data_IF_719872274547
#
_entry.id   IF_719872274547
#
_cell.length_a   1.000
_cell.length_b   1.000
_cell.length_c   1.000
_cell.angle_alpha   90.00
_cell.angle_beta   90.00
_cell.angle_gamma   90.00
#
_symmetry.space_group_name_H-M   'P 1'
#
loop_
_entity.id
_entity.type
_entity.pdbx_description
1 polymer ?
#
# COMPACT_ATOMS: atom_id res chain seq x y z
N UNK A 1 2.73 8.19 -15.35
CA UNK A 1 2.02 7.55 -14.64
C UNK A 1 1.22 8.56 -14.13
N UNK A 2 1.73 9.51 -13.28
CA UNK A 2 0.72 10.24 -12.41
C UNK A 2 0.19 11.35 -13.38
N UNK A 3 0.19 11.43 -14.66
CA UNK A 3 -0.42 12.14 -15.73
C UNK A 3 -1.45 11.68 -16.25
N UNK A 4 -1.33 10.20 -16.43
CA UNK A 4 -2.34 9.47 -16.63
C UNK A 4 -3.67 8.82 -16.25
N UNK A 5 -3.12 8.95 -14.58
CA UNK A 5 -3.74 8.90 -13.22
C UNK A 5 -4.55 10.06 -13.20
N UNK A 6 -3.92 11.22 -13.10
CA UNK A 6 -5.01 12.25 -12.76
C UNK A 6 -6.24 12.60 -14.15
N UNK A 7 -5.50 12.17 -15.40
CA UNK A 7 -6.68 11.60 -16.35
C UNK A 7 -7.67 10.73 -16.12
N UNK A 8 -7.58 9.16 -15.29
CA UNK A 8 -8.44 8.27 -15.28
C UNK A 8 -9.14 8.62 -14.61
N UNK A 9 -8.74 9.72 -13.01
CA UNK A 9 -10.23 10.46 -12.72
C UNK A 9 -10.88 11.17 -13.22
N UNK A 10 -10.32 12.21 -13.57
CA UNK A 10 -10.86 13.03 -14.64
C UNK A 10 -12.10 12.77 -16.05
N UNK A 11 -11.68 11.72 -16.30
CA UNK A 11 -12.59 10.71 -17.66
C UNK A 11 -11.95 10.89 -19.21
N UNK A 12 -10.73 11.27 -18.87
CA UNK A 12 -9.53 11.96 -20.21
C UNK A 12 -9.58 10.65 -21.07
N UNK A 13 -9.04 10.06 -22.04
CA UNK A 13 -8.62 9.14 -23.17
C UNK A 13 -9.49 7.86 -22.86
N UNK A 14 -10.22 7.98 -21.40
CA UNK A 14 -10.72 6.38 -21.07
C UNK A 14 -12.41 6.58 -21.27
N UNK A 15 -12.84 5.20 -21.57
CA UNK A 15 -14.07 5.29 -21.80
C UNK A 15 -15.05 5.90 -20.73
N UNK A 16 -14.88 5.69 -19.70
CA UNK A 16 -15.59 5.64 -18.46
C UNK A 16 -14.53 6.45 -17.26
N UNK A 17 -14.81 6.75 -15.91
CA UNK A 17 -13.98 6.98 -14.70
C UNK A 17 -13.57 5.63 -13.61
N UNK A 18 -12.93 5.41 -12.60
CA UNK A 18 -12.65 4.40 -11.79
C UNK A 18 -13.69 4.10 -11.10
N UNK A 19 -14.44 5.26 -10.13
CA UNK A 19 -15.63 4.75 -9.71
C UNK A 19 -16.65 4.31 -10.49
N UNK A 20 -16.94 4.35 -11.95
CA UNK A 20 -18.46 4.12 -12.48
C UNK A 20 -17.44 2.96 -12.98
N UNK A 21 -16.71 2.10 -13.37
CA UNK A 21 -16.83 0.71 -14.11
C UNK A 21 -16.71 -0.15 -12.48
N UNK A 22 -15.95 0.48 -11.72
CA UNK A 22 -16.85 -0.51 -10.36
C UNK A 22 -18.17 -0.58 -10.31
N UNK A 23 -18.94 0.64 -10.75
CA UNK A 23 -20.40 0.27 -10.31
C UNK A 23 -21.16 -0.36 -11.16
N UNK A 24 -20.61 -0.92 -12.54
CA UNK A 24 -21.03 -1.82 -13.38
C UNK A 24 -20.52 -3.07 -12.53
N UNK A 25 -19.28 -3.91 -12.43
CA UNK A 25 -19.23 -4.81 -11.37
C UNK A 25 -19.49 -4.98 -9.91
N UNK A 26 -20.66 -4.46 -9.84
CA UNK A 26 -20.93 -3.86 -8.10
C UNK A 26 -20.95 -5.41 -7.38
N UNK A 27 -20.61 -5.90 -6.93
CA UNK A 27 -20.08 -7.03 -5.73
C UNK A 27 -20.22 -6.44 -4.32
N UNK A 28 -20.87 -7.08 -3.48
CA UNK A 28 -21.10 -6.51 -1.70
C UNK A 28 -19.50 -5.92 -1.07
N UNK A 29 -18.56 -6.42 -1.76
CA UNK A 29 -17.23 -5.72 -1.46
C UNK A 29 -16.45 -5.01 -2.08
N UNK A 30 -17.29 -3.98 -3.19
CA UNK A 30 -16.97 -3.10 -4.46
C UNK A 30 -17.13 -2.02 -3.16
N UNK A 31 -16.13 -1.32 -2.45
CA UNK A 31 -16.41 0.06 -1.72
C UNK A 31 -16.93 1.12 -2.55
N UNK A 32 -17.55 2.11 -2.13
CA UNK A 32 -18.74 3.24 -2.12
C UNK A 32 -17.40 4.11 -2.99
N UNK A 33 -17.90 4.74 -4.20
CA UNK A 33 -16.84 5.29 -5.26
C UNK A 33 -16.06 6.67 -4.51
N UNK A 34 -16.59 7.18 -3.59
CA UNK A 34 -15.45 8.02 -3.24
C UNK A 34 -14.22 7.12 -2.51
N UNK A 35 -14.01 6.78 -1.86
CA UNK A 35 -12.98 5.14 -1.51
C UNK A 35 -12.02 5.04 -2.58
N UNK A 36 -12.22 5.37 -3.62
CA UNK A 36 -10.90 5.25 -5.06
C UNK A 36 -10.04 6.54 -4.44
N UNK A 37 -10.81 7.87 -3.77
CA UNK A 37 -10.05 8.73 -3.60
C UNK A 37 -8.45 8.95 -3.28
N UNK A 38 -8.35 7.40 -2.74
CA UNK A 38 -6.97 6.97 -1.91
C UNK A 38 -6.17 6.23 -3.16
N UNK A 39 -6.50 6.58 -4.47
CA UNK A 39 -5.12 7.10 -5.35
C UNK A 39 -4.78 7.92 -5.66
N UNK A 40 -5.71 9.31 -5.26
CA UNK A 40 -4.67 10.59 -4.58
C UNK A 40 -4.06 10.71 -3.76
N UNK A 41 -4.45 10.50 -3.15
CA UNK A 41 -3.22 9.86 -1.58
C UNK A 41 -1.87 9.01 -1.57
N UNK A 42 -1.81 7.73 -2.41
CA UNK A 42 -1.08 7.72 -2.82
C UNK A 42 -0.09 8.27 -4.09
N UNK A 43 -0.73 8.68 -4.73
CA UNK A 43 0.13 9.77 -6.05
C UNK A 43 0.67 10.97 -4.92
N UNK A 44 0.28 11.51 -4.39
CA UNK A 44 0.71 12.41 -3.41
C UNK A 44 1.81 12.10 -2.97
N UNK A 45 2.18 10.89 -2.48
CA UNK A 45 2.83 10.19 -1.32
C UNK A 45 4.16 9.66 -2.33
N UNK A 46 3.76 9.23 -3.20
CA UNK A 46 4.81 8.58 -4.65
C UNK A 46 5.87 9.60 -4.59
N UNK A 47 4.91 11.14 -5.05
CA UNK A 47 5.58 12.53 -5.78
C UNK A 47 6.34 13.13 -4.94
N UNK A 48 5.80 13.31 -3.15
CA UNK A 48 7.03 13.81 -2.04
C UNK A 48 7.79 12.84 -1.95
N UNK A 49 7.85 10.98 -2.38
CA UNK A 49 8.65 9.95 -2.15
C UNK A 49 10.05 10.38 -3.22
N UNK A 50 9.13 11.00 -4.79
CA UNK A 50 10.39 11.42 -5.83
C UNK A 50 11.11 12.58 -5.72
N UNK A 51 10.57 13.51 -5.02
CA UNK A 51 11.44 14.75 -4.63
C UNK A 51 12.09 14.50 -3.81
N UNK A 52 12.11 13.83 -2.75
CA UNK A 52 12.82 13.69 -1.78
C UNK A 52 13.84 12.80 -2.23
N UNK A 53 14.19 11.58 -3.34
CA UNK A 53 14.87 10.87 -3.93
C UNK A 53 15.51 11.69 -4.35
N UNK A 54 15.06 12.61 -5.31
CA UNK A 54 15.62 13.88 -6.32
C UNK A 54 16.50 14.51 -5.70
N UNK A 55 16.01 15.34 -4.57
CA UNK A 55 16.43 16.23 -3.94
C UNK A 55 17.94 15.44 -3.00
N UNK A 56 17.69 14.43 -2.76
CA UNK A 56 19.07 13.48 -2.25
C UNK A 56 19.98 13.60 -3.10
N UNK A 57 19.60 12.92 -4.34
CA UNK A 57 20.58 13.15 -5.63
C UNK A 57 21.48 14.67 -5.58
N UNK A 58 20.87 15.71 -5.62
CA UNK A 58 21.28 16.74 -5.89
C UNK A 58 21.89 17.23 -4.49
N UNK A 59 21.80 17.37 -3.32
CA UNK A 59 22.37 17.30 -2.09
C UNK A 59 23.68 16.35 -2.07
N UNK A 60 24.88 17.72 -2.04
CA UNK A 60 26.11 17.15 -2.54
C UNK A 60 26.56 17.54 -0.56
N UNK A 61 26.64 16.24 0.11
CA UNK A 61 26.68 16.59 1.56
C UNK A 61 28.22 16.51 1.74
N UNK A 62 28.68 15.36 1.40
CA UNK A 62 30.11 14.68 2.04
C UNK A 62 30.63 13.88 0.83
N UNK A 63 30.27 13.63 -0.41
CA UNK A 63 30.62 12.89 -1.68
C UNK A 63 29.51 12.86 -2.16
N UNK A 64 29.88 12.40 -3.41
CA UNK A 64 28.53 11.48 -4.12
C UNK A 64 27.61 10.88 -3.44
N UNK A 65 26.29 10.79 -3.78
CA UNK A 65 25.26 10.34 -2.78
C UNK A 65 25.13 8.72 -3.26
N UNK A 66 25.74 8.95 -4.23
CA UNK A 66 25.47 6.91 -5.06
C UNK A 66 26.63 6.10 -4.41
N UNK A 67 27.67 7.59 -3.96
CA UNK A 67 28.60 6.60 -2.92
C UNK A 67 28.53 5.71 -1.44
N UNK A 68 28.03 6.26 -0.62
CA UNK A 68 27.79 5.58 0.70
C UNK A 68 26.75 6.69 1.74
N UNK A 69 25.40 5.97 2.32
CA UNK A 69 24.95 4.48 1.99
C UNK A 69 24.00 4.69 1.05
N UNK A 70 23.85 3.24 0.27
CA UNK A 70 22.85 3.21 -0.59
C UNK A 70 21.75 2.38 0.16
N UNK A 71 20.96 2.66 0.89
CA UNK A 71 20.03 2.86 1.76
C UNK A 71 18.58 2.37 0.85
N UNK A 72 18.52 2.94 0.02
CA UNK A 72 17.29 2.91 -1.19
C UNK A 72 18.98 1.45 -2.54
N UNK A 73 18.57 0.47 -2.41
CA UNK A 73 19.51 -0.72 -3.65
C UNK A 73 18.98 -0.42 -4.87
N UNK A 74 20.17 -0.22 -5.81
CA UNK A 74 19.71 -0.60 -7.93
C UNK A 74 17.94 -0.86 -7.98
N UNK A 75 17.75 -2.44 -7.05
CA UNK A 75 16.88 -3.08 -7.20
C UNK A 75 15.67 -2.62 -7.04
N UNK A 76 15.62 -1.54 -5.60
CA UNK A 76 14.32 -0.65 -5.11
C UNK A 76 13.68 -0.28 -6.52
N UNK A 77 14.71 0.75 -7.52
CA UNK A 77 14.36 1.93 -8.39
C UNK A 77 13.69 0.60 -9.75
N UNK A 78 15.10 -0.38 -9.32
CA UNK A 78 14.27 -1.18 -11.27
C UNK A 78 12.84 -1.38 -10.50
N UNK A 79 12.31 -2.24 -9.34
CA UNK A 79 11.34 -2.41 -9.42
C UNK A 79 9.92 -0.92 -9.36
N UNK A 80 10.18 0.05 -9.16
CA UNK A 80 9.53 1.19 -8.96
C UNK A 80 9.50 1.46 -10.67
N UNK A 81 10.42 1.25 -11.09
CA UNK A 81 10.05 1.60 -13.07
C UNK A 81 9.29 0.98 -13.51
N UNK A 82 9.22 -0.73 -12.92
CA UNK A 82 8.69 -1.64 -13.85
C UNK A 82 6.99 -1.46 -13.14
N UNK A 83 6.84 -1.02 -12.05
CA UNK A 83 5.88 -1.24 -10.93
C UNK A 83 5.00 0.10 -12.03
N UNK A 84 5.32 1.20 -12.17
CA UNK A 84 4.64 2.53 -13.17
C UNK A 84 4.23 1.79 -14.62
N UNK A 85 5.09 0.78 -15.45
CA UNK A 85 4.46 0.65 -16.59
C UNK A 85 3.65 -0.38 -16.42
N UNK A 86 3.29 -1.17 -14.74
CA UNK A 86 2.73 -2.28 -14.75
C UNK A 86 1.04 -0.88 -14.67
N UNK A 87 1.04 -0.57 -13.81
CA UNK A 87 0.31 0.31 -13.32
C UNK A 87 -0.65 1.10 -14.50
N UNK A 88 0.61 1.59 -14.94
CA UNK A 88 -0.10 2.44 -16.22
C UNK A 88 -1.00 1.48 -16.99
N UNK A 89 0.03 0.36 -17.71
CA UNK A 89 -0.55 -1.32 -18.18
C UNK A 89 -2.24 -1.58 -17.31
N UNK A 90 -2.53 -1.38 -16.25
CA UNK A 90 -3.88 -1.51 -15.61
C UNK A 90 -4.61 -0.52 -16.02
N UNK A 91 -4.16 0.81 -15.91
CA UNK A 91 -4.74 1.98 -16.68
C UNK A 91 -5.60 1.71 -17.82
N UNK A 92 -4.56 1.01 -18.24
CA UNK A 92 -5.11 0.80 -20.36
C UNK A 92 -6.29 -0.08 -20.31
N UNK A 93 -5.60 -0.92 -19.68
CA UNK A 93 -6.82 -2.50 -20.10
C UNK A 93 -8.15 -2.66 -18.85
N UNK A 94 -8.07 -1.80 -17.84
CA UNK A 94 -9.26 -1.88 -16.56
C UNK A 94 -10.49 -1.65 -17.15
N UNK A 95 -10.65 -0.93 -17.85
CA UNK A 95 -11.92 -0.61 -18.34
C UNK A 95 -12.37 -1.51 -19.51
N UNK A 96 -11.57 -2.38 -20.29
CA UNK A 96 -12.27 -3.15 -21.28
C UNK A 96 -12.18 -4.83 -21.31
N UNK A 97 -10.70 -4.85 -20.21
CA UNK A 97 -10.40 -6.29 -20.12
C UNK A 97 -10.39 -6.57 -19.03
N UNK A 98 -11.24 -6.96 -17.96
CA UNK A 98 -11.14 -7.58 -16.20
C UNK A 98 -9.89 -8.19 -15.84
N UNK A 99 -10.06 -9.70 -16.65
CA UNK A 99 -8.81 -10.23 -16.52
C UNK A 99 -7.22 -9.76 -17.20
N UNK A 100 -6.84 -9.18 -18.02
CA UNK A 100 -5.91 -8.54 -18.07
C UNK A 100 -5.44 -7.59 -17.10
N UNK A 101 -6.81 -6.64 -16.88
CA UNK A 101 -6.56 -5.94 -15.58
C UNK A 101 -5.65 -6.64 -14.15
N UNK A 102 -6.58 -7.50 -13.92
CA UNK A 102 -6.18 -8.62 -12.72
C UNK A 102 -4.62 -8.80 -13.08
N UNK A 103 -4.71 -9.70 -14.17
CA UNK A 103 -2.80 -10.02 -14.82
C UNK A 103 -1.85 -8.78 -14.35
N UNK A 104 -2.58 -7.38 -14.62
CA UNK A 104 -1.66 -6.23 -14.44
C UNK A 104 -1.37 -6.29 -12.68
N UNK A 105 -2.52 -5.91 -12.13
CA UNK A 105 -2.45 -5.64 -10.69
C UNK A 105 -1.63 -6.37 -9.89
N UNK A 106 -1.62 -7.94 -10.45
CA UNK A 106 -0.78 -9.16 -9.13
C UNK A 106 0.84 -8.62 -9.89
N UNK A 107 1.26 -8.25 -11.71
CA UNK A 107 2.42 -7.79 -11.56
C UNK A 107 2.62 -6.43 -10.40
N UNK A 108 1.84 -5.78 -10.82
CA UNK A 108 1.77 -4.89 -9.64
C UNK A 108 1.78 -4.45 -7.80
N UNK A 109 1.64 -5.57 -7.43
CA UNK A 109 1.37 -6.06 -6.52
C UNK A 109 2.88 -6.73 -5.78
N UNK A 110 3.79 -7.38 -6.46
CA UNK A 110 4.90 -8.29 -6.76
C UNK A 110 5.88 -7.39 -6.81
N UNK A 111 5.66 -6.16 -7.76
CA UNK A 111 6.73 -5.24 -7.32
C UNK A 111 6.96 -4.79 -6.16
N UNK A 112 6.05 -4.10 -6.02
CA UNK A 112 5.27 -3.52 -4.67
C UNK A 112 5.73 -3.99 -3.04
N UNK A 113 5.94 -5.18 -3.02
CA UNK A 113 6.45 -6.44 -2.02
C UNK A 113 7.78 -6.54 -2.09
N UNK A 114 8.38 -6.33 -3.36
CA UNK A 114 9.92 -6.36 -3.68
C UNK A 114 10.47 -4.69 -3.19
N UNK A 115 9.62 -3.88 -3.76
CA UNK A 115 10.34 -2.33 -3.13
C UNK A 115 10.22 -2.30 -1.47
N UNK A 116 9.44 -3.06 -0.93
CA UNK A 116 9.18 -3.03 0.64
C UNK A 116 10.69 -4.06 1.08
N UNK A 117 10.50 -5.43 0.18
CA UNK A 117 11.71 -6.22 1.12
C UNK A 117 13.09 -5.43 0.94
N UNK A 118 13.39 -4.42 -0.42
CA UNK A 118 14.78 -4.11 -0.57
C UNK A 118 14.78 -2.56 0.32
N UNK A 119 13.74 -1.98 0.38
CA UNK A 119 13.93 -0.40 1.66
C UNK A 119 14.02 -1.43 3.06
N UNK A 120 13.59 -2.40 3.11
CA UNK A 120 13.73 -3.11 4.74
C UNK A 120 14.81 -3.86 4.85
N UNK A 121 15.50 -4.41 3.96
CA UNK A 121 16.86 -4.55 3.64
C UNK A 121 17.54 -3.54 4.37
N UNK A 122 17.50 -2.39 3.14
CA UNK A 122 18.58 -1.39 3.30
C UNK A 122 18.53 -0.53 4.79
N UNK A 123 17.18 -0.33 5.34
CA UNK A 123 17.33 -0.07 6.94
C UNK A 123 17.79 -1.13 7.64
N UNK A 124 17.97 -2.59 7.35
CA UNK A 124 18.73 -3.68 8.66
C UNK A 124 19.90 -2.65 8.59
N UNK A 125 20.42 -2.76 7.14
CA UNK A 125 21.89 -2.99 6.70
C UNK A 125 22.23 -1.58 7.59
N UNK A 126 21.76 -0.72 6.71
CA UNK A 126 22.73 0.87 7.51
C UNK A 126 21.51 1.74 8.41
N UNK A 127 20.65 1.06 9.33
CA UNK A 127 20.08 1.74 9.99
C UNK A 127 20.76 2.04 11.40
N UNK A 128 21.51 1.59 11.72
CA UNK A 128 21.96 1.98 12.77
C UNK A 128 23.37 2.77 12.57
N UNK A 129 23.82 3.17 11.78
CA UNK A 129 24.71 3.95 10.94
C UNK A 129 23.37 5.57 11.03
N UNK A 130 22.51 5.19 10.19
CA UNK A 130 21.30 6.40 10.12
C UNK A 130 21.28 6.96 11.52
N UNK A 131 20.57 5.99 12.29
CA UNK A 131 20.63 6.29 13.95
C UNK A 131 21.50 7.15 14.00
N UNK A 132 22.59 7.13 14.07
CA UNK A 132 23.60 7.78 14.77
C UNK A 132 24.60 9.03 14.02
N UNK A 133 24.44 9.31 12.96
CA UNK A 133 24.90 10.46 11.82
C UNK A 133 23.81 10.70 11.11
N UNK A 134 22.44 10.18 11.08
CA UNK A 134 21.38 10.94 10.18
C UNK A 134 19.93 10.52 10.81
N UNK A 135 19.75 10.76 11.88
CA UNK A 135 18.60 10.39 12.65
C UNK A 135 17.60 10.85 11.44
N UNK A 136 17.51 12.15 11.10
CA UNK A 136 16.61 12.95 10.24
C UNK A 136 15.85 12.28 8.93
N UNK A 137 17.38 11.27 8.12
CA UNK A 137 17.22 10.65 7.18
C UNK A 137 16.48 9.58 7.58
N UNK A 138 17.00 8.97 8.66
CA UNK A 138 16.36 7.55 8.88
C UNK A 138 14.41 7.71 9.05
N UNK A 139 14.21 8.83 9.46
CA UNK A 139 12.47 9.44 10.04
C UNK A 139 12.04 9.42 8.27
N UNK A 140 12.82 10.00 7.71
CA UNK A 140 12.15 10.55 6.17
C UNK A 140 11.78 9.37 5.33
N UNK A 141 12.84 8.32 4.99
CA UNK A 141 12.95 6.84 5.10
C UNK A 141 12.03 6.00 5.16
N UNK A 142 11.80 5.82 6.72
CA UNK A 142 10.34 5.30 7.02
C UNK A 142 9.17 6.19 7.12
N UNK A 143 8.86 7.14 6.73
CA UNK A 143 7.78 7.98 6.73
C UNK A 143 7.05 7.91 5.64
N UNK A 144 8.10 8.52 4.52
CA UNK A 144 8.29 8.87 3.29
C UNK A 144 8.33 7.83 2.39
N UNK A 145 9.15 6.58 2.51
CA UNK A 145 9.53 5.82 1.59
C UNK A 145 8.99 4.08 2.13
N UNK A 146 8.86 3.63 3.14
CA UNK A 146 8.51 2.72 3.48
C UNK A 146 7.03 2.55 3.80
N UNK A 147 6.18 4.03 4.26
CA UNK A 147 5.37 4.16 4.61
C UNK A 147 4.02 4.24 3.62
N UNK A 148 4.73 5.11 2.40
CA UNK A 148 4.64 5.50 0.97
C UNK A 148 3.71 4.34 0.41
N UNK A 149 5.17 3.73 0.38
CA UNK A 149 5.24 2.13 -0.38
C UNK A 149 4.12 1.25 0.08
N UNK A 150 3.88 1.22 1.60
CA UNK A 150 2.68 0.47 2.44
C UNK A 150 1.84 0.58 1.79
N UNK A 151 0.98 1.73 1.89
CA UNK A 151 0.29 2.92 1.34
C UNK A 151 -0.29 1.92 0.05
N UNK A 152 0.38 1.98 -0.98
CA UNK A 152 0.24 1.85 -2.59
C UNK A 152 0.14 -0.16 -2.42
N UNK A 153 0.79 -0.62 -1.63
CA UNK A 153 0.86 -2.01 -1.31
C UNK A 153 -0.33 -2.26 -1.02
N UNK A 154 -0.62 -1.68 0.32
CA UNK A 154 -2.12 -2.62 1.16
C UNK A 154 -3.29 -1.97 0.01
N UNK A 155 -3.38 -0.88 -0.75
CA UNK A 155 -4.53 -0.78 -1.65
C UNK A 155 -4.66 -1.45 -2.70
N UNK A 156 -2.99 -1.88 -3.56
CA UNK A 156 -3.22 -2.54 -4.42
C UNK A 156 -3.73 -4.13 -4.20
N UNK A 157 -3.02 -4.54 -3.17
CA UNK A 157 -3.81 -5.92 -2.57
C UNK A 157 -5.19 -5.77 -2.52
N UNK A 158 -5.93 -4.67 -1.73
CA UNK A 158 -6.82 -5.06 -1.74
C UNK A 158 -7.77 -4.71 -2.86
N UNK A 159 -7.33 -4.16 -3.68
CA UNK A 159 -7.84 -4.00 -5.19
C UNK A 159 -8.02 -5.34 -5.82
N UNK A 160 -6.62 -6.50 -5.49
CA UNK A 160 -6.47 -7.24 -6.29
C UNK A 160 -7.67 -8.54 -6.00
N UNK A 161 -7.71 -8.57 -4.48
CA UNK A 161 -8.59 -9.16 -3.74
C UNK A 161 -9.88 -8.97 -4.44
N UNK A 162 -10.94 -7.77 -4.67
CA UNK A 162 -11.89 -7.55 -5.01
C UNK A 162 -11.70 -8.06 -6.77
N UNK A 163 -10.84 -7.65 -7.47
CA UNK A 163 -10.81 -7.90 -8.70
C UNK A 163 -11.05 -9.66 -8.90
N UNK A 164 -9.89 -10.20 -7.97
CA UNK A 164 -10.23 -11.20 -7.93
C UNK A 164 -11.87 -11.97 -7.57
N UNK A 165 -12.16 -11.78 -7.04
CA UNK A 165 -13.68 -12.08 -6.37
C UNK A 165 -14.64 -11.37 -7.61
N UNK A 166 -14.54 -10.39 -7.91
CA UNK A 166 -15.62 -10.46 -9.50
C UNK A 166 -14.94 -11.34 -10.27
N UNK A 167 -14.10 -11.71 -10.79
CA UNK A 167 -13.46 -12.59 -11.99
C UNK A 167 -14.33 -14.12 -11.39
N UNK A 168 -13.70 -14.29 -10.23
CA UNK A 168 -14.22 -15.38 -9.51
C UNK A 168 -16.43 -15.83 -9.21
N UNK A 169 -16.51 -15.00 -9.37
CA UNK A 169 -18.36 -14.55 -9.03
C UNK A 169 -18.75 -14.20 -10.31
N UNK A 170 -18.33 -13.52 -11.24
CA UNK A 170 -18.90 -13.27 -12.53
C UNK A 170 -18.43 -14.18 -13.62
N UNK A 171 -17.45 -14.74 -13.47
CA UNK A 171 -16.96 -15.80 -14.53
C UNK A 171 -16.74 -17.49 -13.89
N UNK A 172 -17.19 -17.56 -12.60
CA UNK A 172 -16.35 -18.81 -12.42
C UNK A 172 -17.47 -19.59 -11.36
N UNK A 173 -18.93 -18.86 -10.80
CA UNK A 173 -19.92 -19.18 -9.98
C UNK A 173 -19.22 -19.36 -8.99
N UNK A 174 -18.15 -19.30 -8.16
CA UNK A 174 -17.58 -19.71 -7.47
C UNK A 174 -18.22 -19.18 -5.92
N UNK A 175 -18.20 -19.94 -4.67
CA UNK A 175 -18.74 -18.94 -3.31
C UNK A 175 -18.16 -18.37 -3.20
N UNK A 176 -18.21 -17.23 -2.07
CA UNK A 176 -16.89 -15.76 -1.37
C UNK A 176 -16.66 -16.38 -0.03
N UNK A 177 -16.33 -17.65 0.48
CA UNK A 177 -15.77 -17.69 1.76
C UNK A 177 -14.34 -18.21 1.66
N UNK A 178 -12.76 -17.38 1.94
CA UNK A 178 -11.97 -17.82 2.27
C UNK A 178 -10.67 -17.01 2.30
N UNK A 179 -11.06 -15.65 2.70
CA UNK A 179 -10.20 -14.51 2.64
C UNK A 179 -9.81 -14.10 3.82
N UNK A 180 -10.22 -14.75 5.05
CA UNK A 180 -9.35 -14.48 6.24
C UNK A 180 -7.79 -14.94 6.87
N UNK A 181 -7.45 -16.19 5.90
CA UNK A 181 -6.24 -16.50 6.71
C UNK A 181 -4.63 -16.00 6.54
N UNK A 182 -5.02 -14.47 5.19
CA UNK A 182 -3.50 -13.68 4.88
C UNK A 182 -3.65 -13.02 6.07
N UNK A 183 -4.29 -12.24 7.04
CA UNK A 183 -3.80 -11.55 7.89
C UNK A 183 -3.15 -12.01 9.25
N UNK A 184 -2.93 -13.26 9.67
CA UNK A 184 -2.48 -13.61 10.32
C UNK A 184 -0.74 -14.13 10.83
N UNK A 185 -0.04 -14.14 9.15
CA UNK A 185 1.20 -14.27 9.08
C UNK A 185 1.84 -12.81 9.25
N UNK A 186 1.18 -11.91 8.92
CA UNK A 186 1.96 -10.16 9.06
C UNK A 186 2.13 -10.05 10.81
N UNK A 187 1.66 -10.55 11.32
CA UNK A 187 1.65 -9.82 12.87
C UNK A 187 2.82 -10.80 13.78
N UNK A 188 3.19 -12.03 13.17
CA UNK A 188 4.03 -12.97 14.22
C UNK A 188 5.44 -12.83 13.59
N UNK A 189 6.00 -12.79 12.45
CA UNK A 189 6.74 -12.91 11.93
C UNK A 189 7.89 -12.30 11.35
N UNK A 190 7.71 -10.97 10.86
CA UNK A 190 8.01 -9.65 10.47
C UNK A 190 8.21 -8.43 11.25
N UNK A 191 8.03 -8.61 12.68
CA UNK A 191 7.80 -7.68 13.63
C UNK A 191 9.37 -6.41 13.40
N UNK A 192 10.72 -7.95 12.85
CA UNK A 192 12.07 -6.78 12.99
C UNK A 192 12.21 -6.06 12.02
N UNK A 193 11.47 -5.83 10.43
CA UNK A 193 11.44 -5.72 9.61
C UNK A 193 10.26 -4.33 9.09
N UNK A 194 8.98 -4.69 9.83
CA UNK A 194 7.86 -3.77 9.81
C UNK A 194 7.15 -3.24 10.57
N UNK A 195 7.94 -3.10 11.92
CA UNK A 195 7.47 -2.06 13.05
C UNK A 195 6.81 -0.97 13.03
N UNK A 196 7.60 -0.10 11.97
CA UNK A 196 7.14 1.25 11.58
C UNK A 196 6.25 1.47 10.13
N UNK A 197 5.67 0.45 10.08
CA UNK A 197 4.37 0.07 8.84
C UNK A 197 3.39 0.07 9.70
N UNK A 198 3.13 1.38 9.43
CA UNK A 198 1.42 1.49 10.19
C UNK A 198 0.31 2.39 9.43
N UNK A 199 0.57 2.26 7.91
CA UNK A 199 -0.33 2.89 6.81
C UNK A 199 -0.90 1.77 6.97
N UNK A 200 -0.88 -0.01 6.69
CA UNK A 200 -1.33 -0.95 6.45
C UNK A 200 -3.18 -0.79 7.37
N UNK A 201 -2.78 -0.58 8.32
CA UNK A 201 -4.02 -0.19 9.15
C UNK A 201 -5.59 0.64 8.66
N UNK A 202 -4.97 2.14 8.43
CA UNK A 202 -5.62 3.25 8.40
C UNK A 202 -6.31 2.69 6.64
N UNK A 203 -5.47 2.21 5.77
CA UNK A 203 -5.68 1.76 4.45
C UNK A 203 -7.12 0.83 4.50
N UNK A 204 -7.03 -0.44 5.52
CA UNK A 204 -8.04 -1.46 5.89
C UNK A 204 -9.28 -0.48 6.30
N UNK A 205 -8.93 0.64 7.05
CA UNK A 205 -10.01 0.94 8.16
C UNK A 205 -10.97 1.80 6.78
N UNK A 206 -10.23 2.77 5.55
CA UNK A 206 -10.78 3.19 4.94
C UNK A 206 -11.75 2.64 3.82
N UNK A 207 -10.41 1.58 3.84
CA UNK A 207 -11.67 0.14 2.36
C UNK A 207 -12.99 -0.13 3.36
N UNK A 208 -13.16 -0.42 4.65
CA UNK A 208 -13.84 -1.34 4.97
C UNK A 208 -15.11 -0.11 5.55
N UNK A 209 -14.67 0.91 5.43
CA UNK A 209 -15.42 2.27 5.74
C UNK A 209 -16.08 2.85 4.57
N UNK A 210 -15.74 2.70 2.99
CA UNK A 210 -16.45 2.74 2.10
C UNK A 210 -17.53 1.11 1.76
N UNK A 211 -16.77 -0.11 2.56
CA UNK A 211 -17.96 -1.32 2.10
C UNK A 211 -19.12 -0.83 3.20
N UNK A 212 -19.33 -0.77 3.86
CA UNK A 212 -19.86 -0.14 5.13
C UNK A 212 -21.20 0.96 4.76
N UNK A 213 -20.70 1.78 4.23
CA UNK A 213 -21.15 2.76 3.93
C UNK A 213 -22.03 2.55 2.47
N UNK A 214 -21.38 1.94 1.79
CA UNK A 214 -22.30 1.79 0.66
C UNK A 214 -23.48 0.49 0.71
N UNK A 215 -22.82 -0.97 1.53
CA UNK A 215 -23.88 -1.99 1.54
C UNK A 215 -24.69 -1.57 3.03
N UNK A 216 -24.74 -0.24 3.47
CA UNK A 216 -25.44 0.09 5.04
C UNK A 216 -27.31 -0.10 4.48
N UNK A 217 -27.80 -1.56 4.99
CA UNK A 217 -29.06 -1.27 5.18
C UNK A 217 -29.64 -1.76 6.45
N UNK A 218 -30.42 -0.98 7.23
CA UNK A 218 -31.18 -0.64 8.56
C UNK A 218 -32.03 -2.25 8.34
N UNK A 219 -32.53 -2.64 7.16
CA UNK A 219 -33.97 -3.81 7.20
C UNK A 219 -32.97 -5.01 6.56
N UNK A 220 -31.70 -5.42 6.53
CA UNK A 220 -31.09 -6.23 6.95
C UNK A 220 -29.87 -6.61 7.61
N UNK A 221 -29.70 -6.51 8.83
CA UNK A 221 -28.93 -6.48 9.72
C UNK A 221 -27.25 -6.95 9.57
N UNK A 222 -27.72 -8.17 9.13
CA UNK A 222 -26.41 -9.05 9.30
C UNK A 222 -25.10 -8.86 8.76
N UNK A 223 -25.10 -8.03 7.15
CA UNK A 223 -24.17 -7.46 6.30
C UNK A 223 -23.81 -6.43 7.21
N UNK A 224 -24.20 -5.66 7.95
CA UNK A 224 -24.22 -4.08 8.36
C UNK A 224 -23.05 -4.84 9.87
N UNK A 225 -23.60 -5.73 9.96
CA UNK A 225 -22.90 -6.59 11.70
C UNK A 225 -21.66 -6.87 10.93
N UNK A 226 -20.96 -7.67 10.11
CA UNK A 226 -19.68 -8.49 9.27
C UNK A 226 -18.99 -6.82 9.36
N UNK A 227 -19.45 -6.22 8.58
CA UNK A 227 -18.39 -4.77 8.51
C UNK A 227 -18.51 -3.86 9.79
N UNK A 228 -19.05 -4.32 10.88
CA UNK A 228 -19.12 -3.30 11.81
C UNK A 228 -17.90 -3.73 12.75
N UNK A 229 -17.85 -5.37 12.44
CA UNK A 229 -17.30 -5.97 13.92
C UNK A 229 -15.56 -6.05 13.08
N UNK A 230 -15.66 -6.41 11.54
CA UNK A 230 -14.23 -6.20 11.05
C UNK A 230 -13.90 -5.04 11.11
N UNK A 231 -14.31 -3.31 10.90
CA UNK A 231 -13.75 -2.31 10.99
C UNK A 231 -13.64 -1.87 12.42
N UNK A 232 -14.31 -2.53 13.48
CA UNK A 232 -14.03 -2.85 14.86
C UNK A 232 -12.83 -3.33 15.12
N UNK A 233 -12.64 -4.56 14.65
CA UNK A 233 -11.52 -5.17 15.22
C UNK A 233 -9.75 -4.70 14.05
N UNK A 234 -10.16 -4.19 13.14
CA UNK A 234 -8.91 -3.08 12.59
C UNK A 234 -8.95 -2.13 13.21
N UNK A 235 -9.58 -1.19 13.95
CA UNK A 235 -9.15 -0.40 14.55
C UNK A 235 -8.78 -0.79 16.02
N UNK A 236 -9.45 -1.51 16.51
CA UNK A 236 -8.33 -2.22 17.82
C UNK A 236 -7.01 -2.68 17.66
N UNK A 237 -7.04 -3.47 16.46
CA UNK A 237 -5.39 -3.91 16.26
C UNK A 237 -4.82 -2.41 15.90
N UNK A 238 -4.81 -1.66 15.06
CA UNK A 238 -4.07 -0.43 14.60
C UNK A 238 -4.02 0.44 15.97
N UNK A 239 -5.25 0.73 16.65
CA UNK A 239 -4.43 1.11 18.55
C UNK A 239 -3.49 0.76 19.22
N UNK A 240 -3.69 -1.02 19.04
CA UNK A 240 -2.61 -1.93 19.61
C UNK A 240 -1.63 -1.66 19.05
N UNK A 241 -1.48 -1.99 17.79
CA UNK A 241 -0.50 -1.66 16.82
C UNK A 241 0.92 -0.30 17.29
N UNK A 242 -0.43 0.91 17.17
CA UNK A 242 0.24 2.09 17.51
C UNK A 242 1.10 2.08 19.37
N UNK A 243 -0.23 1.44 20.16
CA UNK A 243 0.31 1.32 21.81
C UNK A 243 1.95 0.36 21.79
N UNK A 244 1.92 -0.32 20.73
CA UNK A 244 2.97 -1.70 20.95
C UNK A 244 4.16 -0.80 20.13
N UNK A 245 4.43 -0.01 19.32
CA UNK A 245 5.45 0.87 18.47
C UNK A 245 5.70 1.47 18.98
N UNK A 246 4.83 2.46 20.00
CA UNK A 246 5.39 3.40 20.95
C UNK A 246 6.43 2.75 21.82
N UNK A 247 5.20 2.04 22.99
CA UNK A 247 6.40 1.01 23.81
C UNK A 247 7.71 0.38 23.32
N UNK A 248 7.49 -0.23 22.37
CA UNK A 248 8.82 -1.37 21.83
C UNK A 248 9.78 -0.17 21.35
N UNK A 249 9.49 1.26 21.06
CA UNK A 249 10.29 2.35 20.49
C UNK A 249 11.14 2.57 21.92
N UNK A 250 10.69 2.75 23.00
CA UNK A 250 11.31 3.32 24.09
C UNK A 250 11.59 2.33 25.36
N UNK A 251 11.20 0.56 25.17
CA UNK A 251 11.63 -0.23 25.55
C UNK A 251 12.92 -1.38 25.35
N UNK A 252 12.54 -1.16 23.77
CA UNK A 252 13.08 -2.50 22.83
C UNK A 252 14.21 -1.23 21.29
N UNK A 253 14.51 -0.38 21.67
CA UNK A 253 15.09 0.16 20.72
C UNK A 253 15.99 -0.44 19.85
N UNK A 254 15.64 -0.41 18.28
CA UNK A 254 16.15 -1.65 17.50
C UNK A 254 17.89 -1.33 16.73
N UNK A 255 18.35 -0.16 17.87
CA UNK A 255 19.70 0.05 17.18
C UNK A 255 20.84 0.88 18.52
N UNK A 256 20.35 0.15 19.55
CA UNK A 256 21.44 0.39 21.15
C UNK A 256 22.41 -0.50 21.36
N UNK A 257 22.23 -1.30 20.76
CA UNK A 257 23.12 -2.51 20.85
C UNK A 257 23.79 -2.47 19.79
N UNK A 258 24.18 -1.95 18.73
CA UNK A 258 24.66 -2.21 17.29
C UNK A 258 25.69 -1.16 16.84
N UNK A 259 27.19 -1.76 16.93
CA UNK A 259 27.99 -0.49 16.99
C UNK A 259 27.91 -0.41 15.64
N UNK A 260 28.30 0.77 15.12
CA UNK A 260 28.15 0.93 13.25
C UNK A 260 29.65 0.41 12.52
#
# INVERSE_FOLDING_TARGET
SLVFNALAVIGGPFSTTTGNISAIFDTQITPSGWTFSIWSVIYIWITAMTIYIVTGLCRNGYGYVYCSPAVLPYGFFICWCINMAFNIGWLLVWDRMMIMALVFLIFVILTNYSMICFVCHGLHVYGAWLKKYHNVELWLIRGLVQNGVMIYTTWTTLATLINLTIVLTYEVEMSPVDAATVFLLENLVLDKHVRYMLTTYPVVIWALSGNLDKNYNPASPNINGIFIVLLGIASALFVVRIILVIWRHFKQPLYDDVNP
#
